data_IF_840445953435
#
_entry.id   IF_840445953435
#
_cell.length_a   1.000
_cell.length_b   1.000
_cell.length_c   1.000
_cell.angle_alpha   90.00
_cell.angle_beta   90.00
_cell.angle_gamma   90.00
#
_symmetry.space_group_name_H-M   'P 1'
#
loop_
_entity.id
_entity.type
_entity.pdbx_description
1 polymer ?
#
# COMPACT_ATOMS: atom_id res chain seq x y z
N UNK A 1 -2.97 6.20 13.36
CA UNK A 1 -2.48 6.86 11.99
C UNK A 1 -2.75 5.56 11.19
N UNK A 2 -3.04 6.10 10.06
CA UNK A 2 -3.59 5.02 8.64
C UNK A 2 -2.28 5.05 8.03
N UNK A 3 -1.42 3.97 7.98
CA UNK A 3 -0.69 3.52 7.05
C UNK A 3 -0.45 2.46 5.96
N UNK A 4 -0.03 3.53 4.85
CA UNK A 4 -0.50 2.74 3.63
C UNK A 4 1.17 1.95 3.23
N UNK A 5 1.03 0.45 2.92
CA UNK A 5 1.65 -0.40 2.79
C UNK A 5 1.76 -0.70 1.20
N UNK A 6 3.06 -0.31 0.68
CA UNK A 6 2.71 -0.10 -0.72
C UNK A 6 4.16 -1.27 -1.53
N UNK A 7 4.15 -2.05 -2.28
CA UNK A 7 5.40 -2.61 -2.70
C UNK A 7 4.75 -3.58 -3.90
N UNK A 8 6.59 -3.96 -4.43
CA UNK A 8 6.22 -4.58 -5.70
C UNK A 8 6.07 -5.82 -6.21
N UNK A 9 4.84 -6.49 -6.55
CA UNK A 9 4.40 -7.83 -6.64
C UNK A 9 5.37 -9.47 -6.69
N UNK A 10 6.70 -8.94 -6.55
CA UNK A 10 7.98 -9.65 -6.99
C UNK A 10 8.52 -10.22 -5.35
N UNK A 11 7.80 -8.54 -4.42
CA UNK A 11 8.98 -8.76 -2.94
C UNK A 11 7.72 -9.04 -2.10
N UNK A 12 8.48 -9.94 -1.37
CA UNK A 12 8.09 -10.02 0.22
C UNK A 12 9.03 -9.76 1.33
N UNK A 13 8.28 -9.51 1.92
CA UNK A 13 8.77 -8.95 3.57
C UNK A 13 7.82 -10.41 4.99
N UNK A 14 9.18 -10.94 5.64
CA UNK A 14 8.03 -11.72 6.52
C UNK A 14 7.76 -10.90 8.10
N UNK A 15 8.46 -9.62 7.91
CA UNK A 15 8.09 -9.08 9.44
C UNK A 15 7.97 -7.37 8.99
N UNK A 16 6.43 -7.09 8.43
CA UNK A 16 6.26 -5.94 8.60
C UNK A 16 6.52 -4.86 9.38
N UNK A 17 6.08 -5.54 10.71
CA UNK A 17 5.82 -4.82 11.83
C UNK A 17 7.29 -4.41 12.39
N UNK A 18 8.23 -5.12 11.55
CA UNK A 18 9.95 -4.31 12.06
C UNK A 18 9.85 -2.88 11.06
N UNK A 19 9.27 -2.84 10.42
CA UNK A 19 9.35 -1.57 9.62
C UNK A 19 8.64 -0.43 10.16
N UNK A 20 7.60 -0.68 11.09
CA UNK A 20 6.40 0.26 11.48
C UNK A 20 6.71 1.24 12.42
N UNK A 21 6.33 2.61 11.72
CA UNK A 21 6.34 3.90 12.84
C UNK A 21 5.52 3.62 13.77
N UNK A 22 5.76 4.32 15.11
CA UNK A 22 4.84 4.38 16.49
C UNK A 22 3.24 4.94 16.03
N UNK A 23 2.45 4.33 16.44
CA UNK A 23 1.22 4.71 16.20
C UNK A 23 0.18 4.62 15.05
N UNK A 24 0.52 3.56 14.08
CA UNK A 24 -0.41 3.15 13.78
C UNK A 24 -1.49 2.14 14.19
N UNK A 25 -2.93 2.84 13.70
CA UNK A 25 -3.90 2.01 13.92
C UNK A 25 -4.14 1.50 12.79
N UNK A 26 -4.22 1.43 11.60
CA UNK A 26 -4.82 0.80 10.46
C UNK A 26 -4.11 0.82 9.12
N UNK A 27 -4.10 -0.42 8.51
CA UNK A 27 -2.59 -0.44 7.21
C UNK A 27 -3.83 -0.20 6.07
N UNK A 28 -3.30 0.44 5.19
CA UNK A 28 -4.43 0.52 3.79
C UNK A 28 -3.50 0.01 2.94
N UNK A 29 -3.80 -0.71 1.61
CA UNK A 29 -3.59 -1.85 1.11
C UNK A 29 -4.09 -1.64 -0.41
N UNK A 30 -3.60 -1.79 -1.54
CA UNK A 30 -4.08 -2.24 -2.67
C UNK A 30 -4.62 -3.68 -3.14
N UNK A 31 -4.45 -4.91 -2.22
CA UNK A 31 -5.10 -5.72 -2.10
C UNK A 31 -4.15 -7.01 -3.59
N UNK A 32 -3.17 -6.40 -4.01
CA UNK A 32 -2.58 -7.18 -4.61
C UNK A 32 -1.38 -8.03 -4.24
N UNK A 33 -0.93 -9.47 -4.59
CA UNK A 33 0.08 -9.99 -4.29
C UNK A 33 1.63 -9.70 -4.39
N UNK A 34 2.27 -10.58 -3.29
CA UNK A 34 3.48 -9.59 -2.30
C UNK A 34 3.22 -8.95 -1.44
N UNK A 35 4.02 -7.75 -1.58
CA UNK A 35 3.73 -7.03 -0.76
C UNK A 35 2.74 -6.57 0.41
N UNK A 36 1.86 -6.58 -0.45
CA UNK A 36 0.31 -6.06 -0.40
C UNK A 36 -0.28 -7.36 0.74
N UNK A 37 0.22 -8.76 -0.14
CA UNK A 37 -0.57 -10.02 1.08
C UNK A 37 0.34 -9.98 2.23
N UNK A 38 1.59 -9.40 2.36
CA UNK A 38 2.23 -9.13 3.90
C UNK A 38 1.47 -8.53 4.60
N UNK A 39 1.22 -7.33 4.43
CA UNK A 39 0.06 -5.84 4.99
C UNK A 39 -0.33 -7.00 5.12
N UNK A 40 -1.69 -7.16 4.74
CA UNK A 40 -2.90 -8.19 5.09
C UNK A 40 -3.07 -9.47 6.04
N UNK A 41 -1.28 -9.78 5.89
CA UNK A 41 -0.93 -10.80 6.82
C UNK A 41 -0.87 -10.11 8.05
N UNK A 42 -0.11 -9.33 7.89
CA UNK A 42 0.16 -8.75 9.44
C UNK A 42 -1.12 -8.14 10.14
N UNK A 43 -1.74 -7.13 9.56
CA UNK A 43 -3.23 -6.51 9.83
C UNK A 43 -4.27 -7.78 10.71
N UNK A 44 -3.88 -8.65 10.02
CA UNK A 44 -5.02 -10.03 10.63
C UNK A 44 -4.53 -10.66 11.97
N UNK A 45 -2.85 -10.54 11.74
CA UNK A 45 -2.44 -11.58 13.03
C UNK A 45 -2.43 -10.30 14.21
N UNK A 46 -2.20 -9.39 14.31
CA UNK A 46 -2.07 -8.40 15.33
C UNK A 46 -3.34 -7.44 15.37
N UNK A 47 -4.20 -7.48 14.68
CA UNK A 47 -5.69 -7.11 15.34
C UNK A 47 -5.65 -5.50 14.61
N UNK A 48 -4.92 -4.86 13.86
CA UNK A 48 -5.13 -3.74 12.99
C UNK A 48 -6.33 -3.84 12.10
N UNK A 49 -6.92 -2.76 12.41
CA UNK A 49 -8.09 -2.49 10.46
C UNK A 49 -7.49 -2.83 9.99
N UNK A 50 -7.63 -3.34 8.70
CA UNK A 50 -7.39 -3.28 7.19
C UNK A 50 -8.04 -2.81 5.82
N UNK A 51 -7.74 -1.52 5.45
CA UNK A 51 -8.50 -1.03 4.10
C UNK A 51 -7.89 -1.56 3.10
N UNK A 52 -8.64 -2.12 2.30
CA UNK A 52 -7.88 -2.61 1.07
C UNK A 52 -8.88 -1.73 -0.26
N UNK A 53 -7.99 -1.14 -0.78
CA UNK A 53 -8.43 -0.36 -2.15
C UNK A 53 -7.99 -1.35 -3.43
N UNK A 54 -9.25 -2.06 -4.20
CA UNK A 54 -8.91 -3.17 -5.65
C UNK A 54 -9.47 -2.12 -6.53
N UNK A 55 -8.46 -2.85 -7.48
CA UNK A 55 -8.85 -2.00 -8.69
C UNK A 55 -10.26 -2.03 -8.88
N UNK A 56 -10.91 -1.26 -10.07
CA UNK A 56 -12.45 -1.29 -10.25
C UNK A 56 -11.86 -1.43 -12.28
N UNK A 57 -11.43 -2.30 -12.72
CA UNK A 57 -11.46 -2.47 -13.86
C UNK A 57 -12.82 -2.41 -15.07
N UNK A 58 -13.80 -2.69 -14.07
CA UNK A 58 -15.07 -2.77 -15.19
C UNK A 58 -15.01 -1.36 -15.17
N UNK A 59 -14.77 -0.22 -14.40
CA UNK A 59 -15.10 1.39 -14.38
C UNK A 59 -13.95 1.56 -15.32
N UNK A 60 -12.72 1.39 -14.94
CA UNK A 60 -11.59 2.12 -15.06
C UNK A 60 -10.25 1.66 -16.56
N UNK A 61 -11.31 0.18 -16.19
CA UNK A 61 -10.23 -0.59 -17.70
C UNK A 61 -8.82 -0.70 -16.76
N UNK A 62 -7.66 -0.32 -18.01
CA UNK A 62 -6.04 -0.51 -17.77
C UNK A 62 -5.99 0.59 -16.86
N UNK A 63 -6.57 1.85 -16.69
CA UNK A 63 -6.36 3.14 -15.54
C UNK A 63 -6.89 2.27 -14.14
N UNK A 64 -7.42 1.20 -14.07
CA UNK A 64 -7.82 0.67 -12.70
C UNK A 64 -7.08 0.74 -11.63
N UNK A 65 -5.33 0.40 -11.71
CA UNK A 65 -4.77 0.36 -10.86
C UNK A 65 -3.95 1.71 -10.48
N UNK A 66 -4.02 2.64 -11.28
CA UNK A 66 -3.74 4.17 -11.43
C UNK A 66 -4.90 4.71 -10.32
N UNK A 67 -5.94 4.54 -10.85
CA UNK A 67 -6.69 5.39 -10.01
C UNK A 67 -6.69 4.61 -8.86
N UNK A 68 -6.81 3.48 -8.01
CA UNK A 68 -6.91 2.77 -6.56
C UNK A 68 -5.39 3.39 -5.74
N UNK A 69 -4.11 3.46 -6.60
CA UNK A 69 -3.34 4.01 -5.53
C UNK A 69 -3.71 5.42 -5.53
N UNK A 70 -4.23 6.35 -6.25
CA UNK A 70 -4.75 7.92 -6.11
C UNK A 70 -5.79 7.46 -5.06
N UNK A 71 -6.52 6.75 -4.93
CA UNK A 71 -7.22 6.32 -3.52
C UNK A 71 -6.44 6.66 -2.42
N UNK A 72 -5.92 5.03 -2.32
CA UNK A 72 -4.43 5.27 -1.22
C UNK A 72 -4.04 6.41 -0.75
N UNK A 73 -3.12 6.96 -1.85
CA UNK A 73 -2.28 8.22 -1.29
C UNK A 73 -3.37 9.79 -0.08
N UNK A 74 -4.79 9.59 -1.14
CA UNK A 74 -5.88 10.33 -0.37
C UNK A 74 -6.13 10.09 0.67
N UNK A 75 -6.44 8.85 1.05
CA UNK A 75 -6.82 8.10 2.40
C UNK A 75 -5.58 8.24 3.34
N UNK A 76 -4.57 7.80 2.79
CA UNK A 76 -3.49 7.47 4.16
C UNK A 76 -2.96 8.50 4.99
N UNK A 77 -2.39 8.32 5.87
CA UNK A 77 -1.79 9.33 6.53
C UNK A 77 0.03 9.66 6.52
N UNK A 78 0.49 8.75 6.13
CA UNK A 78 1.65 8.00 5.53
C UNK A 78 1.81 6.63 4.76
N UNK A 79 2.79 6.46 4.01
CA UNK A 79 2.87 6.11 3.22
C UNK A 79 4.53 5.20 3.65
N UNK A 80 4.10 3.39 3.28
CA UNK A 80 5.56 2.60 3.59
C UNK A 80 5.59 2.13 2.50
N UNK A 81 6.77 2.54 1.52
CA UNK A 81 7.25 1.30 0.12
C UNK A 81 7.91 0.28 0.28
N UNK A 82 7.73 -1.21 -0.24
CA UNK A 82 9.06 -1.70 -0.48
C UNK A 82 9.12 -1.86 -2.28
N UNK A 83 9.89 -1.11 -2.54
CA UNK A 83 10.13 -1.16 -4.12
C UNK A 83 11.54 -1.59 -4.47
N UNK A 84 11.62 -2.40 -5.81
CA UNK A 84 12.56 -3.46 -6.18
C UNK A 84 13.16 -2.03 -7.15
N UNK A 85 13.27 -1.04 -7.20
CA UNK A 85 13.28 -0.24 -8.54
C UNK A 85 12.97 -0.23 -9.68
N UNK A 86 12.11 -0.76 -10.12
CA UNK A 86 11.83 -1.24 -11.50
C UNK A 86 10.23 -1.15 -11.83
N UNK A 87 9.28 -1.43 -10.55
CA UNK A 87 7.71 -0.98 -10.62
C UNK A 87 7.63 0.11 -11.06
N UNK A 88 6.69 -0.17 -11.98
CA UNK A 88 6.25 1.91 -12.20
C UNK A 88 4.94 2.33 -11.42
N UNK A 89 4.24 1.19 -11.15
CA UNK A 89 3.06 1.37 -9.96
C UNK A 89 3.12 1.88 -9.08
N UNK A 90 4.55 0.76 -7.87
CA UNK A 90 5.12 1.46 -6.84
C UNK A 90 5.96 2.92 -6.79
N UNK A 91 6.58 3.32 -8.08
CA UNK A 91 7.45 4.31 -8.23
C UNK A 91 5.97 5.71 -8.38
N UNK A 92 5.32 5.67 -9.02
CA UNK A 92 4.08 6.18 -8.71
C UNK A 92 3.63 6.43 -7.60
N UNK A 93 3.40 5.79 -6.91
CA UNK A 93 2.53 5.52 -5.54
C UNK A 93 3.91 6.63 -4.56
N UNK A 94 5.26 6.44 -4.78
CA UNK A 94 6.50 7.03 -3.99
C UNK A 94 5.86 8.32 -4.37
N UNK A 95 6.33 8.79 -5.37
CA UNK A 95 6.12 9.95 -6.11
C UNK A 95 4.86 10.49 -5.52
N UNK A 96 3.60 10.36 -5.65
CA UNK A 96 2.14 11.06 -5.18
C UNK A 96 2.67 11.40 -3.36
N UNK A 97 3.39 10.46 -2.47
CA UNK A 97 3.10 10.39 -1.19
C UNK A 97 4.22 11.84 -1.15
N UNK A 98 5.59 11.68 -1.71
CA UNK A 98 6.51 13.05 -1.62
C UNK A 98 5.57 14.16 -1.94
N UNK A 99 5.11 14.02 -3.19
CA UNK A 99 4.79 15.47 -3.64
C UNK A 99 3.14 15.88 -2.46
N UNK A 100 2.50 15.16 -2.00
CA UNK A 100 1.73 15.50 -0.79
C UNK A 100 2.00 15.52 1.18
N UNK A 101 3.55 15.21 0.83
CA UNK A 101 4.35 14.76 2.00
C UNK A 101 4.31 14.25 3.41
N UNK A 102 3.61 12.86 2.57
CA UNK A 102 3.47 11.69 3.12
C UNK A 102 4.34 10.61 3.11
#
# INVERSE_FOLDING_TARGET
MKLAIIGSRGLWVEDVGAFLPPGVTELVSGGAKGIDTCAREYALSHGLKLTEFLPDYRRYGRAAPLVRNREIVAYDDQGLAFWDGKSPGTKYVIDQCKKQKK
#
